data_IF_250280304493
#
_entry.id   IF_250280304493
#
_cell.length_a   1.000
_cell.length_b   1.000
_cell.length_c   1.000
_cell.angle_alpha   90.00
_cell.angle_beta   90.00
_cell.angle_gamma   90.00
#
_symmetry.space_group_name_H-M   'P 1'
#
loop_
_entity.id
_entity.type
_entity.pdbx_description
1 polymer ?
#
# COMPACT_ATOMS: atom_id res chain seq x y z
N UNK A 1 18.84 -20.91 21.43
CA UNK A 1 17.74 -20.78 21.21
C UNK A 1 17.53 -19.39 21.08
N UNK A 2 17.26 -18.62 19.88
CA UNK A 2 17.54 -17.05 19.58
C UNK A 2 16.88 -16.58 20.32
N UNK A 3 17.16 -15.56 20.86
CA UNK A 3 16.55 -14.92 21.79
C UNK A 3 16.39 -13.45 21.46
N UNK A 4 15.01 -13.42 20.53
CA UNK A 4 14.51 -12.19 19.89
C UNK A 4 14.45 -10.92 21.13
N UNK A 5 14.50 -10.92 22.37
CA UNK A 5 14.29 -9.83 23.15
C UNK A 5 16.04 -8.89 23.44
N UNK A 6 16.61 -9.58 23.23
CA UNK A 6 18.40 -9.08 23.45
C UNK A 6 18.28 -8.53 21.33
N UNK A 7 18.21 -9.44 20.97
CA UNK A 7 18.16 -8.78 18.97
C UNK A 7 17.33 -7.35 19.55
N UNK A 8 16.66 -7.55 19.62
CA UNK A 8 15.49 -6.16 19.77
C UNK A 8 16.29 -4.94 20.27
N UNK A 9 16.49 -5.48 21.60
CA UNK A 9 17.47 -4.40 22.68
C UNK A 9 19.08 -3.86 21.98
N UNK A 10 19.19 -4.54 21.02
CA UNK A 10 20.33 -4.34 20.60
C UNK A 10 20.36 -3.41 19.27
N UNK A 11 19.14 -3.84 18.76
CA UNK A 11 18.39 -3.00 17.62
C UNK A 11 18.24 -1.74 17.72
N UNK A 12 17.19 -1.83 19.00
CA UNK A 12 16.98 -0.34 19.96
C UNK A 12 18.50 1.15 20.45
N UNK A 13 19.37 0.19 20.60
CA UNK A 13 20.30 1.15 21.15
C UNK A 13 21.67 1.34 20.90
N UNK A 14 21.63 0.46 19.27
CA UNK A 14 22.38 1.03 18.21
C UNK A 14 21.85 1.58 16.85
N UNK A 15 20.31 1.97 16.89
CA UNK A 15 19.75 2.48 15.66
C UNK A 15 19.77 3.95 15.49
N UNK A 16 20.02 5.12 16.79
CA UNK A 16 19.32 5.95 17.05
C UNK A 16 21.15 7.07 16.47
N UNK A 17 22.31 5.97 16.70
CA UNK A 17 23.32 7.15 16.29
C UNK A 17 24.37 6.35 15.16
N UNK A 18 24.07 4.99 14.96
CA UNK A 18 24.89 4.91 13.48
C UNK A 18 24.20 4.11 12.48
N UNK A 19 22.87 5.14 11.88
CA UNK A 19 22.93 4.11 10.60
C UNK A 19 23.60 5.00 9.85
N UNK A 20 25.12 4.44 9.46
CA UNK A 20 25.85 4.85 8.75
C UNK A 20 25.76 3.74 7.35
N UNK A 21 24.48 3.44 6.96
CA UNK A 21 24.05 2.32 6.07
C UNK A 21 24.07 2.99 4.72
N UNK A 22 24.93 3.40 4.23
CA UNK A 22 25.50 3.97 2.76
C UNK A 22 25.09 5.06 2.28
N UNK A 23 24.00 5.87 3.00
CA UNK A 23 22.77 6.91 2.45
C UNK A 23 23.23 8.04 3.19
N UNK A 24 22.84 9.06 2.48
CA UNK A 24 22.50 10.07 3.50
C UNK A 24 21.65 10.48 4.13
N UNK A 25 21.77 11.10 5.25
CA UNK A 25 20.31 11.05 6.24
C UNK A 25 19.35 12.28 5.91
N UNK A 26 18.23 12.02 6.21
CA UNK A 26 16.97 12.99 5.38
C UNK A 26 17.50 14.36 6.30
N UNK A 27 18.29 14.57 7.28
CA UNK A 27 18.40 15.71 7.77
C UNK A 27 19.58 16.21 7.19
N UNK A 28 20.82 15.44 6.74
CA UNK A 28 21.17 15.59 5.69
C UNK A 28 21.03 16.20 4.15
N UNK A 29 20.03 15.25 3.38
CA UNK A 29 19.41 15.74 2.70
C UNK A 29 19.10 17.03 2.75
N UNK A 30 17.83 17.83 3.79
CA UNK A 30 17.60 18.77 3.72
C UNK A 30 18.91 19.81 3.92
N UNK A 31 19.55 19.56 4.46
CA UNK A 31 20.79 20.43 4.62
C UNK A 31 21.36 21.06 3.62
N UNK A 32 21.58 19.83 2.69
CA UNK A 32 22.62 19.83 0.97
C UNK A 32 21.39 20.33 0.51
N UNK A 33 20.40 20.36 0.13
CA UNK A 33 18.97 20.94 -0.37
C UNK A 33 18.96 22.17 -0.53
N UNK A 34 19.22 22.77 1.32
CA UNK A 34 18.68 24.32 1.49
C UNK A 34 19.69 24.81 1.20
N UNK A 35 20.95 24.52 1.67
CA UNK A 35 22.53 25.24 1.48
C UNK A 35 22.78 25.80 -0.13
N UNK A 36 22.36 24.98 -0.93
CA UNK A 36 21.98 25.44 -2.80
C UNK A 36 20.93 26.13 -3.34
N UNK A 37 20.43 26.44 -2.56
CA UNK A 37 18.79 26.87 -3.46
C UNK A 37 18.74 28.65 -2.66
N UNK A 38 19.26 29.16 -2.55
CA UNK A 38 18.77 30.52 -2.51
C UNK A 38 18.61 31.28 -3.82
N UNK A 39 17.36 31.46 -3.68
CA UNK A 39 16.69 31.81 -4.97
C UNK A 39 16.47 32.93 -5.20
N UNK A 40 16.85 33.86 -4.00
CA UNK A 40 15.97 35.44 -3.45
C UNK A 40 16.37 35.98 -4.98
N UNK A 41 17.96 36.03 -5.44
CA UNK A 41 18.37 37.04 -5.94
C UNK A 41 18.25 36.95 -7.47
N UNK A 42 17.57 35.81 -7.38
CA UNK A 42 17.28 35.21 -9.30
C UNK A 42 16.04 35.88 -9.19
N UNK A 43 15.12 35.79 -8.16
CA UNK A 43 13.78 36.61 -8.02
C UNK A 43 13.72 37.81 -8.20
N UNK A 44 15.13 38.58 -7.49
CA UNK A 44 14.14 39.72 -7.55
C UNK A 44 14.66 40.71 -8.75
N UNK A 45 16.20 39.89 -9.40
CA UNK A 45 16.55 40.06 -10.49
C UNK A 45 15.09 40.32 -11.44
N UNK A 46 14.54 38.70 -11.44
CA UNK A 46 13.33 38.70 -12.84
C UNK A 46 12.49 39.56 -12.30
N UNK A 47 12.47 40.24 -11.02
CA UNK A 47 11.53 41.02 -10.46
C UNK A 47 11.47 42.24 -11.40
N UNK A 48 12.57 42.77 -11.15
CA UNK A 48 13.21 44.11 -11.38
C UNK A 48 13.26 44.34 -12.91
N UNK A 49 13.65 43.33 -13.89
CA UNK A 49 13.86 43.16 -15.29
C UNK A 49 12.73 43.82 -15.86
N UNK A 50 13.21 45.05 -16.80
CA UNK A 50 12.10 45.00 -17.79
C UNK A 50 12.29 45.17 -19.46
N UNK A 51 11.64 44.67 -20.08
CA UNK A 51 11.90 44.59 -21.35
C UNK A 51 11.43 45.86 -22.29
N UNK A 52 12.26 46.14 -22.83
CA UNK A 52 12.24 47.27 -23.74
C UNK A 52 12.96 47.46 -24.78
N UNK A 53 14.35 46.76 -25.32
CA UNK A 53 15.25 46.56 -26.14
C UNK A 53 15.39 45.07 -26.39
N UNK A 54 16.26 44.49 -27.79
CA UNK A 54 16.86 43.72 -28.36
C UNK A 54 17.43 42.78 -27.23
N UNK A 55 18.63 43.49 -26.63
CA UNK A 55 19.62 43.11 -25.89
C UNK A 55 18.62 42.77 -24.31
N UNK A 56 18.06 43.49 -23.40
CA UNK A 56 17.10 43.35 -22.35
C UNK A 56 16.01 42.01 -22.63
N UNK A 57 15.60 41.51 -23.77
CA UNK A 57 14.72 40.45 -24.19
C UNK A 57 16.16 39.30 -24.29
N UNK A 58 17.13 39.33 -24.71
CA UNK A 58 17.96 38.30 -24.59
C UNK A 58 18.39 38.21 -23.22
N UNK A 59 19.07 39.01 -22.25
CA UNK A 59 19.08 38.78 -20.79
C UNK A 59 17.58 38.19 -20.47
N UNK A 60 16.56 38.32 -20.61
CA UNK A 60 15.57 37.76 -19.99
C UNK A 60 15.64 36.05 -20.23
N UNK A 61 15.51 35.91 -21.20
CA UNK A 61 15.98 34.79 -22.21
C UNK A 61 17.09 33.93 -21.54
N UNK A 62 18.29 34.14 -21.10
CA UNK A 62 19.13 33.99 -20.36
C UNK A 62 18.82 33.62 -18.83
N UNK A 63 18.27 34.29 -18.31
CA UNK A 63 17.75 34.30 -16.78
C UNK A 63 16.49 32.92 -16.85
N UNK A 64 15.62 33.10 -17.88
CA UNK A 64 15.26 31.82 -17.95
C UNK A 64 15.01 30.49 -18.37
N UNK A 65 16.41 30.59 -18.94
CA UNK A 65 17.46 29.09 -19.35
C UNK A 65 17.91 28.74 -18.21
N UNK A 66 18.70 30.07 -17.68
CA UNK A 66 19.18 29.19 -16.02
C UNK A 66 18.20 29.16 -14.86
N UNK A 67 17.36 29.39 -14.93
CA UNK A 67 16.15 28.72 -13.96
C UNK A 67 15.44 27.57 -14.36
N UNK A 68 15.72 27.49 -15.68
CA UNK A 68 15.43 25.52 -15.78
C UNK A 68 16.60 24.64 -15.96
N UNK A 69 17.56 25.03 -15.58
CA UNK A 69 19.11 24.25 -15.35
C UNK A 69 18.99 24.33 -14.29
N UNK A 70 18.74 25.29 -13.25
CA UNK A 70 18.24 24.89 -11.94
C UNK A 70 16.91 23.85 -11.50
N UNK A 71 16.72 24.42 -11.99
CA UNK A 71 15.10 23.03 -11.87
C UNK A 71 16.04 21.51 -12.11
N UNK A 72 16.13 21.38 -13.49
CA UNK A 72 16.81 20.11 -13.93
C UNK A 72 17.91 19.49 -13.06
N UNK A 73 18.98 20.55 -12.67
CA UNK A 73 19.62 20.01 -11.19
C UNK A 73 19.06 19.44 -10.17
N UNK A 74 18.10 20.23 -9.64
CA UNK A 74 17.58 19.58 -8.43
C UNK A 74 17.06 18.62 -8.42
N UNK A 75 16.11 17.97 -9.68
CA UNK A 75 15.35 16.72 -10.03
C UNK A 75 16.62 15.65 -10.02
N UNK A 76 17.71 16.03 -10.26
CA UNK A 76 18.68 15.01 -10.43
C UNK A 76 19.35 14.52 -9.11
N UNK A 77 20.07 15.49 -8.50
CA UNK A 77 20.18 16.00 -7.12
C UNK A 77 18.77 15.06 -6.37
N UNK A 78 18.05 15.20 -6.18
CA UNK A 78 16.75 14.56 -5.99
C UNK A 78 17.02 13.08 -6.06
N UNK A 79 16.44 12.72 -7.45
CA UNK A 79 16.91 11.62 -7.90
C UNK A 79 18.19 10.96 -7.10
N UNK A 80 19.25 11.52 -6.70
CA UNK A 80 20.66 10.45 -6.78
C UNK A 80 20.54 10.53 -5.36
N UNK A 81 19.88 11.20 -4.57
CA UNK A 81 19.15 10.76 -3.00
C UNK A 81 18.34 9.50 -3.20
N UNK A 82 17.13 9.54 -3.29
CA UNK A 82 16.19 8.98 -3.16
C UNK A 82 16.27 7.67 -4.22
N UNK A 83 17.11 7.21 -5.67
CA UNK A 83 17.58 6.22 -5.89
C UNK A 83 17.92 4.72 -5.26
N UNK A 84 19.12 4.97 -4.38
CA UNK A 84 20.00 4.48 -3.67
C UNK A 84 18.59 3.66 -2.47
N UNK A 85 18.29 4.79 -1.88
CA UNK A 85 17.18 4.31 -0.76
C UNK A 85 15.78 3.08 -1.38
N UNK A 86 15.71 3.38 -2.62
CA UNK A 86 14.48 2.72 -3.36
C UNK A 86 14.60 1.47 -3.62
N UNK A 87 15.80 1.40 -4.37
CA UNK A 87 16.92 0.10 -4.65
C UNK A 87 16.99 -1.19 -3.40
N UNK A 88 17.47 -0.62 -2.52
CA UNK A 88 18.00 -1.21 -0.99
C UNK A 88 16.54 -1.56 -0.47
N UNK A 89 15.34 -0.72 -0.11
CA UNK A 89 14.14 -1.29 -0.04
C UNK A 89 13.65 -2.15 -1.04
N UNK A 90 13.75 -2.13 -1.99
CA UNK A 90 13.15 -3.05 -3.24
C UNK A 90 13.95 -4.66 -2.97
N UNK A 91 15.39 -4.37 -2.84
CA UNK A 91 15.95 -5.52 -2.48
C UNK A 91 15.76 -6.37 -1.21
N UNK A 92 15.51 -5.92 0.02
CA UNK A 92 15.37 -6.19 1.40
C UNK A 92 13.64 -6.92 1.02
N UNK A 93 12.76 -6.29 0.30
CA UNK A 93 11.53 -6.65 0.47
C UNK A 93 11.71 -8.05 -0.46
N UNK A 94 12.37 -8.06 -1.49
CA UNK A 94 12.13 -9.09 -2.32
C UNK A 94 12.57 -10.32 -1.77
N UNK A 95 13.63 -10.23 -0.77
CA UNK A 95 14.03 -11.69 0.31
C UNK A 95 13.43 -11.76 0.92
N UNK A 96 12.98 -11.16 1.43
CA UNK A 96 12.00 -11.30 2.74
C UNK A 96 10.43 -12.06 1.96
N UNK A 97 10.15 -11.87 0.62
CA UNK A 97 8.89 -12.48 0.30
C UNK A 97 9.35 -13.61 -0.29
N UNK A 98 10.96 -14.11 -0.46
CA UNK A 98 11.32 -15.23 -0.80
C UNK A 98 11.48 -16.26 -0.08
N UNK A 99 11.25 -15.81 1.31
CA UNK A 99 11.55 -16.67 2.71
C UNK A 99 9.85 -16.66 3.12
N UNK A 100 9.17 -16.14 2.89
CA UNK A 100 7.66 -16.04 3.29
C UNK A 100 7.40 -17.11 2.46
N UNK A 101 7.35 -17.11 0.90
CA UNK A 101 7.35 -17.99 0.10
C UNK A 101 7.19 -19.67 0.58
N UNK A 102 8.68 -19.32 1.22
CA UNK A 102 9.34 -21.12 2.11
C UNK A 102 8.49 -21.50 2.79
N UNK A 103 8.41 -20.70 3.49
CA UNK A 103 7.62 -20.55 5.23
C UNK A 103 6.12 -20.89 4.50
N UNK A 104 5.70 -20.28 3.90
CA UNK A 104 4.26 -20.82 3.03
C UNK A 104 3.98 -21.87 2.73
N UNK A 105 5.10 -22.59 2.12
CA UNK A 105 5.45 -23.75 1.35
C UNK A 105 5.50 -24.74 2.63
N UNK A 106 6.11 -24.81 4.04
CA UNK A 106 6.75 -25.35 4.71
C UNK A 106 5.10 -25.93 5.58
N UNK A 107 4.47 -24.71 5.50
CA UNK A 107 3.09 -24.99 6.42
C UNK A 107 2.19 -25.32 5.85
N UNK A 108 2.05 -24.71 3.99
CA UNK A 108 1.19 -25.77 3.26
C UNK A 108 1.38 -27.32 3.48
N UNK A 109 2.83 -27.77 3.12
CA UNK A 109 2.94 -29.06 3.35
C UNK A 109 2.61 -30.28 4.72
N UNK A 110 3.15 -28.83 5.88
CA UNK A 110 2.98 -29.99 6.95
C UNK A 110 1.41 -30.26 7.35
N UNK A 111 0.35 -29.28 7.17
CA UNK A 111 -0.93 -29.02 6.72
C UNK A 111 -1.88 -30.27 6.54
N UNK A 112 -1.37 -30.20 5.22
CA UNK A 112 -1.84 -31.60 4.19
C UNK A 112 -1.30 -32.98 5.05
N UNK A 113 -0.12 -32.93 5.32
CA UNK A 113 0.28 -34.59 6.08
C UNK A 113 -1.05 -34.33 7.35
N UNK A 114 -0.56 -33.27 8.34
CA UNK A 114 -1.93 -33.54 8.93
C UNK A 114 -3.66 -33.76 8.98
N UNK A 115 -3.70 -33.14 8.10
CA UNK A 115 -5.20 -33.35 7.83
C UNK A 115 -5.03 -34.89 7.09
N UNK A 116 -4.27 -35.42 6.54
CA UNK A 116 -4.71 -36.88 5.92
C UNK A 116 -4.33 -37.81 7.58
N UNK A 117 -3.81 -37.82 8.68
CA UNK A 117 -3.35 -38.17 9.60
C UNK A 117 -4.76 -38.00 10.46
N UNK A 118 -5.46 -37.17 10.60
CA UNK A 118 -7.28 -36.96 10.67
C UNK A 118 -7.55 -37.33 10.26
N UNK A 119 -8.01 -37.76 9.03
CA UNK A 119 -8.52 -38.14 8.25
C UNK A 119 -8.03 -40.36 8.73
N UNK A 120 -6.92 -40.65 7.95
CA UNK A 120 -7.19 -42.05 8.54
C UNK A 120 -7.17 -42.52 9.96
N UNK A 121 -7.13 -41.62 10.86
CA UNK A 121 -7.20 -41.89 12.45
C UNK A 121 -8.88 -41.99 12.55
N UNK A 122 -9.50 -41.13 11.79
CA UNK A 122 -11.33 -41.07 11.26
C UNK A 122 -11.94 -42.43 11.01
N UNK A 123 -11.02 -43.01 10.49
CA UNK A 123 -11.94 -44.25 9.49
C UNK A 123 -11.10 -45.24 10.38
N UNK A 124 -10.88 -45.66 10.93
CA UNK A 124 -10.18 -47.02 12.22
C UNK A 124 -11.03 -46.82 13.18
N UNK A 125 -11.88 -45.76 13.75
CA UNK A 125 -12.58 -46.13 14.42
C UNK A 125 -14.17 -46.74 14.39
N UNK A 126 -14.57 -47.66 14.38
CA UNK A 126 -15.92 -48.29 13.30
C UNK A 126 -17.14 -48.37 15.01
N UNK A 127 -17.95 -47.66 14.46
CA UNK A 127 -19.22 -47.30 15.33
C UNK A 127 -19.19 -46.69 17.07
N UNK A 128 -19.46 -44.91 16.82
CA UNK A 128 -20.49 -44.52 17.47
C UNK A 128 -20.49 -42.93 17.01
N UNK A 129 -21.97 -42.43 17.02
CA UNK A 129 -22.13 -41.64 17.22
C UNK A 129 -21.92 -40.02 17.62
N UNK A 130 -20.42 -40.07 18.00
CA UNK A 130 -20.02 -38.74 18.41
C UNK A 130 -18.71 -38.41 17.74
N UNK A 131 -18.82 -37.42 16.36
CA UNK A 131 -17.35 -37.13 16.38
C UNK A 131 -16.97 -36.32 17.48
N UNK A 132 -16.10 -36.92 17.88
CA UNK A 132 -14.76 -36.24 18.69
C UNK A 132 -14.10 -35.43 17.86
N UNK A 133 -14.10 -34.04 18.16
CA UNK A 133 -13.54 -32.91 17.34
C UNK A 133 -12.08 -33.30 17.76
N UNK A 134 -11.06 -33.52 17.05
CA UNK A 134 -9.85 -33.74 18.05
C UNK A 134 -8.58 -32.69 17.94
N UNK A 135 -8.55 -32.22 18.94
CA UNK A 135 -7.95 -31.08 19.32
C UNK A 135 -7.05 -31.40 20.03
N UNK A 136 -5.70 -31.07 18.88
CA UNK A 136 -4.49 -31.08 19.25
C UNK A 136 -3.40 -30.13 20.15
N UNK A 137 -3.00 -30.03 21.40
CA UNK A 137 -2.65 -28.83 21.83
C UNK A 137 -1.06 -29.10 21.83
N UNK A 138 -0.25 -28.25 21.65
CA UNK A 138 1.08 -27.87 21.46
C UNK A 138 1.74 -26.36 22.38
N UNK A 139 2.46 -26.66 22.96
CA UNK A 139 3.98 -24.96 23.04
C UNK A 139 3.29 -23.87 22.94
N UNK A 140 3.29 -24.29 20.66
CA UNK A 140 3.37 -23.43 20.20
C UNK A 140 1.51 -22.93 19.97
N UNK A 141 0.77 -23.53 20.14
CA UNK A 141 -0.60 -23.33 20.04
C UNK A 141 -1.35 -24.68 19.65
N UNK A 142 -2.87 -24.34 19.08
CA UNK A 142 -3.74 -25.34 19.35
C UNK A 142 -4.55 -25.88 17.68
N UNK A 143 -4.11 -26.93 17.33
CA UNK A 143 -5.05 -27.47 15.90
C UNK A 143 -6.45 -27.57 16.31
N UNK A 144 -7.20 -26.88 15.44
CA UNK A 144 -8.49 -27.27 15.87
C UNK A 144 -9.02 -27.55 14.47
N UNK A 145 -9.95 -28.38 14.04
CA UNK A 145 -10.76 -28.82 12.97
C UNK A 145 -12.48 -28.53 12.55
N UNK A 146 -12.52 -27.12 12.19
CA UNK A 146 -13.85 -26.81 11.92
C UNK A 146 -14.29 -27.07 10.57
N UNK A 147 -15.45 -27.20 10.82
CA UNK A 147 -16.49 -27.16 9.52
C UNK A 147 -17.14 -26.10 9.35
N UNK A 148 -16.92 -25.12 8.29
CA UNK A 148 -17.02 -23.96 7.89
C UNK A 148 -18.68 -24.45 6.53
N UNK A 149 -19.28 -24.03 6.97
CA UNK A 149 -20.52 -24.07 5.60
C UNK A 149 -19.99 -23.37 4.77
N UNK A 150 -19.74 -23.61 3.52
CA UNK A 150 -19.68 -22.97 2.29
C UNK A 150 -20.62 -22.90 1.23
N UNK A 151 -21.05 -21.80 0.96
CA UNK A 151 -22.35 -21.77 -0.30
C UNK A 151 -22.24 -21.07 -1.59
N UNK A 152 -22.49 -22.32 -2.27
CA UNK A 152 -22.22 -21.65 -3.80
C UNK A 152 -23.56 -20.85 -4.49
N UNK A 153 -23.43 -19.93 -5.30
CA UNK A 153 -24.71 -19.19 -5.76
C UNK A 153 -25.35 -20.38 -6.82
N UNK A 154 -26.15 -21.09 -7.43
CA UNK A 154 -26.65 -21.65 -8.30
C UNK A 154 -27.26 -20.57 -8.86
N UNK A 155 -28.45 -20.49 -8.17
CA UNK A 155 -29.51 -19.24 -9.27
C UNK A 155 -29.97 -17.87 -8.13
N UNK A 156 -29.75 -16.26 -8.68
CA UNK A 156 -30.03 -15.53 -8.06
C UNK A 156 -31.51 -15.16 -8.04
N UNK A 157 -32.40 -15.34 -8.73
CA UNK A 157 -33.54 -15.31 -9.02
C UNK A 157 -34.99 -16.24 -7.85
N UNK A 158 -33.93 -17.39 -7.47
CA UNK A 158 -34.39 -17.79 -6.05
C UNK A 158 -34.23 -17.67 -5.06
N UNK A 159 -32.97 -16.69 -4.82
CA UNK A 159 -32.66 -15.85 -3.45
C UNK A 159 -34.12 -15.31 -2.83
N UNK A 160 -34.51 -15.25 -1.66
CA UNK A 160 -35.58 -14.50 -0.79
C UNK A 160 -34.67 -13.07 -0.80
N UNK A 161 -35.78 -12.26 -1.12
CA UNK A 161 -34.97 -10.58 -1.40
C UNK A 161 -34.54 -10.21 0.21
N UNK A 162 -34.27 -10.96 1.37
CA UNK A 162 -34.30 -10.86 2.47
C UNK A 162 -32.08 -11.06 2.80
N UNK A 163 -31.82 -11.40 1.80
CA UNK A 163 -30.83 -11.81 1.17
C UNK A 163 -29.83 -11.52 -0.03
N UNK A 164 -30.67 -10.60 -0.69
CA UNK A 164 -30.25 -9.85 -1.71
C UNK A 164 -30.32 -8.31 -1.84
N UNK A 165 -28.77 -8.15 -1.71
CA UNK A 165 -28.01 -6.52 -1.70
C UNK A 165 -28.35 -5.72 -2.81
N UNK A 166 -28.70 -5.04 -3.35
CA UNK A 166 -28.59 -4.24 -4.54
C UNK A 166 -27.39 -3.69 -4.31
N UNK A 167 -26.46 -3.61 -5.61
CA UNK A 167 -25.58 -3.07 -5.78
C UNK A 167 -25.67 -1.31 -6.15
N UNK A 168 -26.05 -0.32 -5.44
CA UNK A 168 -26.23 0.75 -5.38
C UNK A 168 -25.39 1.20 -6.48
N UNK A 169 -24.15 0.86 -7.06
CA UNK A 169 -23.54 1.77 -7.85
C UNK A 169 -23.49 1.95 -9.17
N UNK A 170 -24.13 0.38 -9.57
CA UNK A 170 -24.78 0.18 -10.73
C UNK A 170 -26.13 0.86 -11.08
N UNK A 171 -27.13 0.98 -9.91
CA UNK A 171 -28.36 1.75 -9.68
C UNK A 171 -27.82 3.26 -10.12
N UNK A 172 -26.79 4.05 -9.63
CA UNK A 172 -26.59 5.13 -9.58
C UNK A 172 -25.84 5.67 -10.94
N UNK A 173 -25.25 4.39 -11.35
CA UNK A 173 -25.20 4.74 -13.10
C UNK A 173 -26.06 4.39 -13.71
N UNK A 174 -26.70 3.59 -14.07
CA UNK A 174 -27.87 3.52 -14.62
C UNK A 174 -28.91 4.73 -14.66
N UNK A 175 -29.22 5.55 -13.54
CA UNK A 175 -29.60 6.95 -12.86
C UNK A 175 -28.94 7.84 -13.79
N UNK A 176 -27.81 8.09 -13.45
CA UNK A 176 -26.85 8.88 -14.33
C UNK A 176 -26.86 8.51 -16.14
N UNK A 177 -26.96 7.44 -16.25
CA UNK A 177 -27.09 7.56 -17.89
C UNK A 177 -28.25 7.57 -18.14
N UNK A 178 -29.25 8.15 -17.70
CA UNK A 178 -30.47 8.69 -17.66
C UNK A 178 -31.99 7.76 -18.22
N UNK A 179 -31.57 6.40 -17.09
CA UNK A 179 -32.84 5.27 -17.38
C UNK A 179 -33.35 5.78 -15.85
N UNK A 180 -34.54 6.55 -15.98
CA UNK A 180 -35.55 7.23 -14.93
C UNK A 180 -36.72 6.58 -14.20
N UNK A 181 -36.77 4.86 -14.71
CA UNK A 181 -37.86 3.94 -14.54
C UNK A 181 -36.93 2.31 -14.53
N UNK A 182 -36.62 1.70 -12.99
CA UNK A 182 -36.02 0.53 -12.50
C UNK A 182 -37.04 0.46 -12.13
N UNK A 183 -37.72 -1.10 -12.57
CA UNK A 183 -38.85 -2.06 -11.48
C UNK A 183 -38.23 -2.01 -10.26
N UNK A 184 -39.01 -1.05 -9.44
CA UNK A 184 -38.79 -1.50 -8.26
C UNK A 184 -38.04 -0.49 -6.83
N UNK A 185 -37.26 0.49 -7.94
CA UNK A 185 -36.66 1.56 -7.34
C UNK A 185 -37.27 2.97 -7.92
N UNK A 186 -37.51 3.25 -7.13
CA UNK A 186 -38.42 5.25 -7.26
C UNK A 186 -37.31 6.06 -7.25
N UNK A 187 -36.79 6.52 -8.29
CA UNK A 187 -35.82 7.11 -8.47
C UNK A 187 -36.50 8.90 -8.04
N UNK A 188 -35.81 9.63 -7.60
CA UNK A 188 -36.70 11.14 -7.42
C UNK A 188 -35.38 11.95 -7.35
N UNK A 189 -35.51 13.52 -7.48
CA UNK A 189 -34.29 13.98 -7.88
C UNK A 189 -34.87 15.05 -6.17
N UNK A 190 -33.38 15.45 -5.63
CA UNK A 190 -33.24 15.91 -4.60
C UNK A 190 -32.22 17.01 -4.68
N UNK A 191 -32.59 18.50 -4.57
CA UNK A 191 -31.66 19.46 -4.91
C UNK A 191 -30.81 19.60 -3.43
N UNK A 192 -29.63 19.48 -3.39
CA UNK A 192 -29.16 19.96 -2.16
C UNK A 192 -27.80 20.83 -3.09
N UNK A 193 -27.36 21.98 -1.95
CA UNK A 193 -26.54 23.48 -2.34
C UNK A 193 -25.22 22.55 -2.02
N UNK A 194 -24.32 22.72 -2.68
CA UNK A 194 -22.76 22.62 -2.19
C UNK A 194 -21.69 23.58 -2.85
N UNK A 195 -20.76 23.85 -1.42
CA UNK A 195 -20.48 24.93 -1.59
C UNK A 195 -18.85 24.49 -1.52
N UNK A 196 -17.69 25.14 -2.23
CA UNK A 196 -16.63 24.81 -1.79
C UNK A 196 -15.64 26.04 -2.06
N UNK A 197 -14.40 26.12 -1.26
CA UNK A 197 -13.42 26.71 -1.12
C UNK A 197 -12.31 26.61 -2.12
N UNK A 198 -11.42 27.63 -2.82
CA UNK A 198 -10.55 26.78 -4.35
C UNK A 198 -9.02 27.30 -3.12
N UNK A 199 -8.85 26.14 -2.74
CA UNK A 199 -7.10 25.60 -2.25
C UNK A 199 -6.25 25.65 -3.43
#
# INVERSE_FOLDING_TARGET
MFNFEEANEAIKKNEIMSIQAGGMTVGQATLLLSHKLDLTPLINQATDHVIVDEKSASQALSMSLQARKIRKQLDETRLEIVRPHVDFQKSINKIVKEYEAKLEEIEENLKSKLDEYLKQSTSTNNSTFMVIEKEMTVEDGKLRKVKKWVWELENANLIPRDYLSIDEKKVAEAVKQGVRNIPGIKIFEKEEITMRVKN
#
